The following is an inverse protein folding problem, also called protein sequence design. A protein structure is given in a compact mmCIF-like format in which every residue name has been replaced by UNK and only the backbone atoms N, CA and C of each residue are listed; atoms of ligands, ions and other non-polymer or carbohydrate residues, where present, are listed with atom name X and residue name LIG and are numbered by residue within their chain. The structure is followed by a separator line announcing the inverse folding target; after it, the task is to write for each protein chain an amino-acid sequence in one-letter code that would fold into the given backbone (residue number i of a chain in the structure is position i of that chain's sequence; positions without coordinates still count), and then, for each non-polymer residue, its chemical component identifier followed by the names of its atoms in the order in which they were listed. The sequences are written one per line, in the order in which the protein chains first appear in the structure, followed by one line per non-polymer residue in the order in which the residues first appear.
data_IF_369467790340
#
_entry.id   IF_369467790340
#
_cell.length_a   1.000
_cell.length_b   1.000
_cell.length_c   1.000
_cell.angle_alpha   90.00
_cell.angle_beta   90.00
_cell.angle_gamma   90.00
#
_symmetry.space_group_name_H-M   'P 1'
#
loop_
_entity.id
_entity.type
_entity.pdbx_description
1 polymer ?
#
# COMPACT_ATOMS: atom_id res chain seq x y z
N UNK A 1 -0.93 7.74 -21.14
CA UNK A 1 -0.53 8.89 -20.51
C UNK A 1 0.51 9.44 -20.10
N UNK A 2 0.93 10.85 -20.32
CA UNK A 2 1.95 11.26 -20.00
C UNK A 2 2.38 11.36 -18.47
N UNK A 3 3.70 10.87 -17.47
CA UNK A 3 3.73 11.03 -16.41
C UNK A 3 3.65 12.71 -15.85
N UNK A 4 2.63 13.44 -15.43
CA UNK A 4 2.71 14.61 -15.00
C UNK A 4 3.89 14.41 -13.86
N UNK A 5 4.50 15.70 -14.16
CA UNK A 5 6.13 15.60 -12.80
C UNK A 5 5.27 16.49 -11.62
N UNK A 6 5.69 15.98 -10.75
CA UNK A 6 5.24 16.39 -9.20
C UNK A 6 6.04 18.12 -8.94
N UNK A 7 5.18 19.05 -8.38
CA UNK A 7 5.53 19.91 -8.41
C UNK A 7 6.28 20.32 -7.19
N UNK A 8 7.56 20.79 -7.28
CA UNK A 8 8.97 21.27 -6.38
C UNK A 8 8.58 21.24 -5.22
N UNK A 9 7.28 22.48 -5.11
CA UNK A 9 6.97 22.50 -3.76
C UNK A 9 6.65 21.53 -3.12
N UNK A 10 6.08 20.39 -3.28
CA UNK A 10 5.50 19.16 -2.69
C UNK A 10 6.54 17.95 -2.50
N UNK A 11 7.93 18.10 -3.07
CA UNK A 11 8.82 17.12 -3.31
C UNK A 11 9.83 17.30 -1.71
N UNK A 12 9.86 18.57 -0.85
CA UNK A 12 10.53 18.13 0.44
C UNK A 12 9.44 17.07 1.49
N UNK A 13 7.67 17.72 1.21
CA UNK A 13 6.84 16.04 1.94
C UNK A 13 6.63 14.93 1.76
N UNK A 14 7.02 14.56 0.36
CA UNK A 14 7.37 14.11 -0.25
C UNK A 14 8.14 12.57 0.71
N UNK A 15 9.48 13.53 0.33
CA UNK A 15 11.07 12.73 0.78
C UNK A 15 10.81 12.71 2.35
N UNK A 16 10.41 13.23 3.36
CA UNK A 16 9.81 13.01 4.44
C UNK A 16 8.90 11.66 4.60
N UNK A 17 8.30 11.57 3.78
CA UNK A 17 7.25 10.34 4.10
C UNK A 17 8.08 9.65 2.94
N UNK A 18 8.61 9.22 2.47
CA UNK A 18 9.87 8.50 1.56
C UNK A 18 10.63 8.25 2.63
N UNK A 19 11.50 8.95 3.33
CA UNK A 19 12.18 8.55 4.43
C UNK A 19 11.46 7.27 5.60
N UNK A 20 10.55 8.31 6.38
CA UNK A 20 9.82 7.25 6.75
C UNK A 20 9.44 5.64 6.82
N UNK A 21 8.47 5.66 5.61
CA UNK A 21 8.41 4.46 4.75
C UNK A 21 9.95 3.12 4.61
N UNK A 22 10.99 4.24 4.06
CA UNK A 22 11.98 3.45 4.40
C UNK A 22 12.82 3.01 5.28
N UNK A 23 12.32 3.53 6.32
CA UNK A 23 12.81 3.09 7.93
C UNK A 23 11.93 2.08 7.91
N UNK A 24 10.78 2.14 7.66
CA UNK A 24 9.65 1.29 8.07
C UNK A 24 9.63 -0.16 7.51
N UNK A 25 10.62 0.07 6.27
CA UNK A 25 10.99 -1.07 5.50
C UNK A 25 12.34 -1.72 5.93
N UNK A 26 12.84 -1.23 7.04
CA UNK A 26 14.12 -1.57 7.66
C UNK A 26 15.28 -1.36 6.24
N UNK A 27 15.11 -0.16 5.47
CA UNK A 27 16.39 0.57 4.70
C UNK A 27 16.66 1.54 5.82
N UNK A 28 18.31 1.89 5.84
CA UNK A 28 18.34 3.20 6.37
C UNK A 28 18.88 3.93 5.42
N UNK A 29 19.71 5.30 5.88
CA UNK A 29 20.29 6.20 5.18
C UNK A 29 21.05 5.84 3.75
N UNK A 30 21.87 4.55 3.72
CA UNK A 30 22.66 3.97 2.99
C UNK A 30 22.19 3.24 2.24
N UNK A 31 20.70 2.48 2.41
CA UNK A 31 20.30 1.01 1.93
C UNK A 31 18.61 2.11 1.15
N UNK A 32 18.30 3.19 1.35
CA UNK A 32 17.11 3.86 1.18
C UNK A 32 16.99 3.61 -0.41
N UNK A 33 18.00 3.38 -1.20
CA UNK A 33 17.72 3.45 -3.26
C UNK A 33 17.65 2.20 -3.17
N UNK A 34 17.27 1.18 -2.50
CA UNK A 34 16.69 -0.27 -2.25
C UNK A 34 15.09 0.10 -2.01
N UNK A 35 14.79 0.85 -1.32
CA UNK A 35 13.26 0.69 -0.95
C UNK A 35 12.64 1.29 -2.35
N UNK A 36 13.23 2.39 -3.42
CA UNK A 36 12.83 2.82 -4.72
C UNK A 36 12.92 1.46 -5.65
N UNK A 37 14.11 1.04 -5.76
CA UNK A 37 14.16 -0.43 -6.27
C UNK A 37 12.58 -1.62 -6.03
N UNK A 38 12.35 -1.72 -4.89
CA UNK A 38 11.26 -2.30 -4.54
C UNK A 38 9.78 -1.54 -4.97
N UNK A 39 9.96 -0.31 -4.62
CA UNK A 39 9.00 0.06 -5.01
C UNK A 39 8.49 -0.25 -6.85
N UNK A 40 9.46 0.37 -7.46
CA UNK A 40 9.51 0.08 -8.92
C UNK A 40 9.41 -1.38 -9.27
N UNK A 41 9.92 -2.37 -8.80
CA UNK A 41 10.27 -3.46 -8.72
C UNK A 41 8.73 -4.49 -9.19
N UNK A 42 8.90 -5.48 -9.92
CA UNK A 42 8.13 -6.71 -9.91
C UNK A 42 7.05 -6.71 -8.95
N UNK A 43 7.24 -6.51 -8.01
CA UNK A 43 6.56 -6.94 -6.68
C UNK A 43 5.49 -6.34 -6.23
N UNK A 44 5.65 -4.80 -6.43
CA UNK A 44 4.92 -3.77 -6.58
C UNK A 44 4.39 -2.86 -7.43
N UNK A 45 5.10 -2.96 -8.25
CA UNK A 45 4.87 -1.66 -9.74
C UNK A 45 3.69 -2.18 -10.36
N UNK A 46 3.37 -3.71 -10.86
CA UNK A 46 2.53 -3.84 -11.28
C UNK A 46 1.08 -3.92 -10.75
N UNK A 47 0.88 -4.36 -9.11
CA UNK A 47 -0.35 -4.08 -8.64
C UNK A 47 -0.29 -2.72 -8.14
N UNK A 48 0.30 -1.66 -8.49
CA UNK A 48 -0.07 -0.44 -8.27
C UNK A 48 -0.63 0.00 -9.11
N UNK A 49 -0.33 -0.17 -10.37
CA UNK A 49 -0.35 0.21 -11.77
C UNK A 49 -1.95 -0.40 -11.91
N UNK A 50 -2.44 -1.37 -11.72
CA UNK A 50 -3.48 -1.91 -11.57
C UNK A 50 -4.40 -0.91 -10.26
N UNK A 51 -4.04 -0.43 -9.06
CA UNK A 51 -5.18 0.13 -8.45
C UNK A 51 -4.89 1.53 -9.09
N UNK A 52 -4.11 2.36 -9.55
CA UNK A 52 -4.20 3.42 -10.15
C UNK A 52 -5.11 3.50 -11.25
N UNK A 53 -4.71 2.47 -12.20
CA UNK A 53 -5.98 2.61 -13.19
C UNK A 53 -7.45 2.33 -12.95
N UNK A 54 -7.71 1.49 -12.41
CA UNK A 54 -9.00 0.85 -11.81
C UNK A 54 -9.55 1.58 -10.54
N UNK A 55 -8.60 2.69 -10.11
CA UNK A 55 -9.43 3.26 -8.57
C UNK A 55 -8.87 4.90 -8.62
N UNK A 56 -7.33 5.45 -8.70
CA UNK A 56 -7.19 6.71 -8.56
C UNK A 56 -7.55 7.14 -10.21
N UNK A 57 -7.22 6.72 -10.90
CA UNK A 57 -8.08 7.38 -12.18
C UNK A 57 -9.27 7.54 -12.99
N UNK A 58 -10.12 6.79 -12.21
CA UNK A 58 -11.32 6.34 -12.59
C UNK A 58 -12.61 6.90 -11.59
N UNK A 59 -11.94 7.09 -10.02
CA UNK A 59 -12.78 8.00 -9.05
C UNK A 59 -13.14 9.19 -8.97
N UNK A 60 -13.91 9.49 -8.25
CA UNK A 60 -14.40 11.54 -9.00
C UNK A 60 -14.06 11.83 -7.73
N UNK A 61 -13.41 10.94 -6.59
CA UNK A 61 -12.69 11.50 -5.32
C UNK A 61 -11.69 10.63 -5.04
N UNK A 62 -10.42 11.00 -4.37
CA UNK A 62 -9.87 9.90 -3.66
C UNK A 62 -10.13 10.07 -1.99
N UNK A 63 -10.44 8.69 -1.59
CA UNK A 63 -10.66 8.29 0.23
C UNK A 63 -9.18 8.40 0.40
N UNK A 64 -9.01 8.35 1.98
CA UNK A 64 -8.05 8.02 2.43
C UNK A 64 -8.32 7.01 3.21
N UNK A 65 -7.20 5.52 2.91
CA UNK A 65 -7.27 3.91 3.37
C UNK A 65 -6.82 4.14 5.01
N UNK A 66 -7.97 3.62 5.51
CA UNK A 66 -7.54 2.76 7.00
C UNK A 66 -6.88 2.05 7.15
N UNK A 67 -5.92 2.02 7.97
CA UNK A 67 -5.22 0.46 7.82
C UNK A 67 -6.31 -0.55 8.53
N UNK A 68 -6.99 -0.03 9.78
CA UNK A 68 -7.32 -0.94 10.79
C UNK A 68 -8.99 -1.07 10.06
N UNK A 69 -9.17 -0.29 9.33
CA UNK A 69 -10.42 -0.62 8.66
C UNK A 69 -10.05 -1.66 7.01
N UNK A 70 -9.22 -1.48 6.51
CA UNK A 70 -8.66 -2.17 5.61
C UNK A 70 -8.63 -3.80 5.83
N UNK A 71 -7.67 -3.74 7.57
CA UNK A 71 -7.47 -4.93 7.95
C UNK A 71 -9.18 -5.67 8.22
N UNK A 72 -9.71 -5.06 8.80
CA UNK A 72 -11.00 -5.73 9.06
C UNK A 72 -12.04 -6.06 7.78
N UNK A 73 -12.06 -5.27 6.68
CA UNK A 73 -12.68 -5.94 5.65
C UNK A 73 -12.10 -7.23 5.07
N UNK A 74 -10.65 -7.22 5.37
CA UNK A 74 -9.87 -8.25 4.79
C UNK A 74 -10.28 -9.67 5.79
N UNK A 75 -10.18 -9.36 6.97
CA UNK A 75 -10.95 -10.88 7.44
C UNK A 75 -12.18 -11.31 7.51
N UNK A 76 -13.54 -9.82 7.35
CA UNK A 76 -14.64 -10.05 6.85
C UNK A 76 -14.93 -10.82 6.03
N UNK A 77 -13.87 -10.64 4.51
CA UNK A 77 -14.07 -10.85 3.39
C UNK A 77 -13.16 -12.55 3.30
N UNK A 78 -12.75 -13.32 4.70
CA UNK A 78 -11.75 -13.91 4.19
C UNK A 78 -10.55 -13.87 2.50
N UNK A 79 -10.03 -12.53 2.96
CA UNK A 79 -9.18 -12.34 1.63
C UNK A 79 -7.83 -13.21 1.60
N UNK A 80 -7.40 -13.34 2.46
CA UNK A 80 -6.27 -14.40 2.40
C UNK A 80 -6.34 -15.69 2.08
N UNK A 81 -7.59 -16.44 1.94
CA UNK A 81 -8.36 -17.63 1.70
C UNK A 81 -7.76 -18.24 0.13
N UNK A 82 -7.23 -19.18 0.29
CA UNK A 82 -6.49 -20.03 -1.41
C UNK A 82 -7.85 -19.30 -2.07
N UNK A 83 -9.23 -19.39 -1.66
CA UNK A 83 -10.18 -18.59 -2.90
C UNK A 83 -10.89 -17.51 -2.47
N UNK A 84 -10.59 -16.25 -2.84
CA UNK A 84 -11.07 -15.17 -2.59
C UNK A 84 -11.50 -14.22 -3.70
N UNK A 85 -12.24 -13.27 -3.34
CA UNK A 85 -12.66 -12.47 -4.88
C UNK A 85 -11.23 -11.45 -5.26
N UNK A 86 -10.54 -11.18 -4.32
CA UNK A 86 -9.58 -10.14 -4.68
C UNK A 86 -8.55 -10.89 -5.50
N UNK A 87 -7.87 -11.86 -5.21
CA UNK A 87 -6.90 -12.95 -6.04
C UNK A 87 -7.15 -13.60 -7.30
N UNK A 88 -8.92 -13.34 -7.65
CA UNK A 88 -9.13 -13.53 -8.94
C UNK A 88 -8.88 -12.79 -10.29
N UNK A 89 -8.31 -13.68 -11.03
CA UNK A 89 -7.93 -13.11 -12.14
C UNK A 89 -7.99 -11.61 -13.04
N UNK A 90 -10.01 -11.78 -13.13
CA UNK A 90 -10.63 -11.27 -13.29
C UNK A 90 -11.76 -10.79 -12.58
N UNK A 91 -12.05 -9.97 -11.51
CA UNK A 91 -13.11 -9.79 -10.09
C UNK A 91 -13.81 -8.95 -11.14
N UNK A 92 -15.45 -9.03 -10.65
CA UNK A 92 -16.05 -7.58 -11.25
C UNK A 92 -15.72 -6.80 -9.71
N UNK A 93 -15.60 -5.61 -10.38
CA UNK A 93 -15.57 -4.92 -9.39
C UNK A 93 -16.78 -3.60 -9.62
N UNK A 94 -17.44 -3.83 -10.08
CA UNK A 94 -18.67 -2.51 -10.69
C UNK A 94 -19.10 -2.09 -8.93
N UNK A 95 -18.99 -2.85 -7.80
CA UNK A 95 -19.61 -2.18 -6.47
C UNK A 95 -18.01 -2.30 -5.50
N UNK A 96 -16.59 -2.02 -6.22
CA UNK A 96 -15.65 -1.85 -5.37
C UNK A 96 -16.06 -0.27 -4.72
N UNK A 97 -15.30 -0.39 -3.48
CA UNK A 97 -15.10 0.95 -2.81
C UNK A 97 -13.76 0.89 -2.71
N UNK A 98 -12.98 2.47 -2.38
CA UNK A 98 -11.83 2.58 -2.22
C UNK A 98 -10.77 1.26 -1.23
N UNK A 99 -11.91 1.06 -0.51
CA UNK A 99 -11.12 -0.08 0.49
C UNK A 99 -10.92 -1.69 -0.18
N UNK A 100 -11.93 -1.80 -0.92
CA UNK A 100 -11.64 -2.93 -1.57
C UNK A 100 -10.66 -2.90 -2.70
N UNK A 101 -10.20 -2.06 -3.71
CA UNK A 101 -9.10 -1.91 -4.25
C UNK A 101 -8.07 -1.77 -3.55
N UNK A 102 -7.81 -0.91 -2.39
CA UNK A 102 -6.67 -1.29 -1.54
C UNK A 102 -6.75 -2.92 -0.87
N UNK A 103 -7.83 -3.59 -0.50
CA UNK A 103 -7.31 -4.57 0.03
C UNK A 103 -6.94 -5.52 -1.62
N UNK A 104 -7.56 -5.57 -2.52
CA UNK A 104 -7.01 -6.43 -3.55
C UNK A 104 -5.15 -5.94 -4.24
N UNK A 105 -5.13 -4.70 -4.01
CA UNK A 105 -3.63 -4.35 -4.24
C UNK A 105 -2.78 -5.27 -2.90
N UNK A 106 -3.62 -4.93 -1.74
CA UNK A 106 -2.25 -5.63 -0.53
C UNK A 106 -2.27 -7.28 -0.95
N UNK A 107 -3.47 -7.66 -0.71
CA UNK A 107 -3.66 -9.42 -0.97
C UNK A 107 -3.03 -9.47 -2.31
N UNK A 108 -2.72 -9.11 -3.47
CA UNK A 108 -2.18 -9.87 -4.46
C UNK A 108 -0.88 -9.39 -4.48
N UNK A 109 -0.22 -8.47 -3.37
CA UNK A 109 1.19 -8.40 -3.83
C UNK A 109 1.62 -9.38 -2.42
N UNK A 110 1.27 -9.06 -1.38
CA UNK A 110 1.67 -10.73 -0.63
C UNK A 110 1.47 -11.69 -0.84
N UNK A 111 0.24 -12.24 -1.69
CA UNK A 111 0.44 -13.68 -2.18
C UNK A 111 1.26 -14.06 -2.94
N UNK A 112 1.75 -12.82 -4.10
CA UNK A 112 2.48 -12.78 -5.66
C UNK A 112 4.03 -13.31 -4.70
N UNK A 113 4.15 -12.21 -3.46
CA UNK A 113 5.54 -12.43 -3.02
C UNK A 113 5.92 -13.70 -1.64
N UNK A 114 4.73 -14.46 -1.08
CA UNK A 114 5.29 -15.33 -0.53
C UNK A 114 4.82 -16.59 -1.43
N UNK A 115 4.48 -16.85 -3.03
CA UNK A 115 4.42 -17.34 -3.66
C UNK A 115 5.90 -17.57 -4.88
N UNK A 116 6.21 -16.67 -4.32
CA UNK A 116 7.55 -16.34 -5.42
C UNK A 116 8.96 -16.48 -4.87
N UNK A 117 8.76 -15.60 -3.58
CA UNK A 117 10.24 -15.63 -2.85
C UNK A 117 10.71 -14.13 -2.54
N UNK A 118 9.57 -13.44 -2.98
CA UNK A 118 10.07 -12.02 -2.28
C UNK A 118 9.81 -11.57 -1.34
N UNK A 119 9.92 -10.20 -0.70
CA UNK A 119 10.59 -9.67 0.62
C UNK A 119 9.35 -9.80 1.82
N UNK A 120 8.05 -10.23 1.23
CA UNK A 120 7.23 -10.88 2.09
C UNK A 120 7.48 -12.14 2.18
N UNK A 121 7.69 -13.27 3.43
CA UNK A 121 7.47 -14.57 3.35
C UNK A 121 6.96 -15.23 4.16
N UNK A 122 6.02 -14.44 5.16
CA UNK A 122 4.84 -15.29 6.11
C UNK A 122 4.26 -16.29 5.91
N UNK A 123 3.45 -16.02 4.67
CA UNK A 123 2.70 -17.13 3.98
C UNK A 123 1.61 -16.71 3.87
N UNK A 124 1.21 -16.86 4.68
CA UNK A 124 -0.94 -16.41 5.75
C UNK A 124 -0.59 -15.33 6.45
N UNK A 125 -1.83 -14.53 6.52
CA UNK A 125 -2.24 -13.76 7.38
C UNK A 125 -3.20 -14.50 8.38
N UNK A 126 -3.17 -15.09 9.75
CA UNK A 126 -4.04 -15.37 10.55
C UNK A 126 -4.19 -14.50 11.47
N UNK A 127 -4.30 -14.03 12.12
CA UNK A 127 -4.12 -13.22 13.75
C UNK A 127 -4.79 -14.09 14.79
N UNK A 128 -5.98 -15.24 14.61
CA UNK A 128 -6.07 -16.36 15.45
C UNK A 128 -4.75 -17.01 15.60
N UNK A 129 -3.78 -17.44 14.54
CA UNK A 129 -2.75 -18.09 14.80
C UNK A 129 -1.15 -17.41 14.77
N UNK A 130 -1.15 -16.67 14.73
CA UNK A 130 -0.23 -15.73 13.75
C UNK A 130 0.69 -15.12 15.87
N UNK A 131 1.40 -16.08 16.51
CA UNK A 131 2.36 -15.99 17.41
C UNK A 131 2.84 -15.23 17.81
N UNK A 132 3.53 -14.25 16.22
CA UNK A 132 4.80 -13.24 16.59
C UNK A 132 4.14 -11.69 15.82
N UNK A 133 2.72 -11.87 15.71
CA UNK A 133 2.19 -10.63 14.63
C UNK A 133 2.77 -10.24 13.21
N UNK A 134 3.26 -11.15 12.80
CA UNK A 134 4.24 -10.95 11.55
C UNK A 134 3.43 -10.99 10.65
N UNK A 135 2.46 -11.45 10.33
CA UNK A 135 1.41 -11.11 9.26
C UNK A 135 0.60 -9.80 9.65
N UNK A 136 0.54 -9.69 10.55
CA UNK A 136 -0.30 -7.99 10.49
C UNK A 136 1.34 -6.66 10.47
N UNK A 137 2.91 -7.22 10.54
CA UNK A 137 3.35 -6.40 10.41
C UNK A 137 3.91 -6.04 8.96
N UNK A 138 3.89 -7.56 7.96
CA UNK A 138 3.43 -7.71 6.84
C UNK A 138 2.29 -6.74 6.10
N UNK A 139 1.36 -6.72 6.42
CA UNK A 139 -0.18 -6.29 6.45
C UNK A 139 0.57 -4.64 6.35
N UNK A 140 0.69 -4.21 7.38
CA UNK A 140 0.88 -2.92 7.32
C UNK A 140 2.21 -2.33 6.53
N UNK A 141 2.92 -2.80 6.60
CA UNK A 141 4.15 -2.59 5.70
C UNK A 141 3.55 -2.43 3.78
N UNK A 142 2.72 -2.89 3.96
CA UNK A 142 2.46 -3.07 2.04
C UNK A 142 1.40 -1.98 2.46
N UNK A 143 0.19 -1.53 3.56
CA UNK A 143 -0.64 -0.59 3.22
C UNK A 143 0.33 0.87 3.15
N UNK A 144 1.32 0.86 3.90
CA UNK A 144 1.81 2.24 3.77
C UNK A 144 3.03 2.63 2.73
N UNK A 145 3.46 1.28 1.70
CA UNK A 145 3.67 1.28 0.27
C UNK A 145 2.59 1.54 -0.36
N UNK A 146 1.66 1.36 -0.24
CA UNK A 146 -0.04 1.73 -1.08
C UNK A 146 -0.12 3.34 -0.69
N UNK A 147 -0.07 3.45 0.84
CA UNK A 147 -0.51 5.06 0.56
C UNK A 147 0.71 6.01 0.67
N UNK A 148 1.85 5.69 0.53
CA UNK A 148 3.09 6.49 0.12
C UNK A 148 2.94 6.35 -1.46
N UNK A 149 2.54 5.30 -2.42
CA UNK A 149 2.62 5.98 -3.67
C UNK A 149 1.34 6.14 -4.33
N UNK A 150 -0.05 6.38 -3.35
CA UNK A 150 -0.95 7.05 -3.64
C UNK A 150 -0.83 8.32 -3.46
N UNK A 151 -0.02 9.40 -2.55
CA UNK A 151 0.55 10.33 -2.06
C UNK A 151 1.52 10.60 -3.56
N UNK A 152 2.18 9.92 -4.08
CA UNK A 152 3.03 10.25 -5.23
C UNK A 152 2.49 10.48 -6.34
N UNK A 153 1.24 10.17 -6.40
CA UNK A 153 0.29 9.62 -8.02
C UNK A 153 -0.74 11.34 -7.51
N UNK A 154 -0.69 11.64 -6.25
CA UNK A 154 -1.80 12.64 -5.94
C UNK A 154 -0.90 13.76 -6.06
N UNK A 155 0.08 13.86 -5.16
CA UNK A 155 0.73 15.39 -5.46
C UNK A 155 1.33 15.56 -7.04
N UNK A 156 1.72 14.81 -8.09
CA UNK A 156 1.97 14.68 -9.49
C UNK A 156 0.19 14.88 -10.21
N UNK A 157 -1.11 14.62 -9.55
CA UNK A 157 -2.13 14.71 -10.21
C UNK A 157 -3.14 15.70 -9.87
N UNK A 158 -3.84 15.84 -8.50
CA UNK A 158 -4.59 16.87 -7.99
C UNK A 158 -3.70 17.91 -7.76
N UNK A 159 -4.71 19.42 -7.51
CA UNK A 159 -4.69 20.56 -7.95
C UNK A 159 -4.39 20.67 -6.30
N UNK A 160 -5.52 20.27 -5.37
CA UNK A 160 -5.69 20.42 -4.44
C UNK A 160 -4.49 19.62 -3.21
N UNK A 161 -3.84 18.92 -3.56
CA UNK A 161 -2.84 18.03 -2.43
C UNK A 161 -2.38 18.69 -1.74
N UNK A 162 -2.60 18.38 0.00
CA UNK A 162 -1.85 18.83 0.86
C UNK A 162 -1.42 17.50 1.68
N UNK A 163 -0.09 17.82 2.27
CA UNK A 163 0.48 16.77 2.64
C UNK A 163 0.00 16.41 4.35
N UNK A 164 -0.55 17.05 5.40
CA UNK A 164 -0.75 16.71 6.51
C UNK A 164 -1.46 15.66 6.68
N UNK A 165 -2.33 15.01 5.82
CA UNK A 165 -2.65 13.64 5.86
C UNK A 165 -1.59 12.41 6.07
N UNK A 166 -0.97 12.09 4.82
CA UNK A 166 -0.05 11.25 5.37
C UNK A 166 1.07 10.89 6.09
N UNK A 167 1.36 12.26 6.81
CA UNK A 167 2.35 12.44 8.04
C UNK A 167 1.63 12.02 9.34
N UNK A 168 0.40 12.52 9.47
CA UNK A 168 -0.36 11.97 10.50
C UNK A 168 -0.67 10.21 10.66
N UNK A 169 -0.99 9.60 9.37
CA UNK A 169 -0.92 8.24 9.41
C UNK A 169 0.10 7.69 9.73
N UNK A 170 1.35 7.93 9.10
CA UNK A 170 2.81 7.72 9.11
C UNK A 170 3.18 8.01 10.91
N UNK A 171 2.51 8.92 11.66
CA UNK A 171 2.80 8.90 12.65
C UNK A 171 2.19 8.43 13.86
N UNK A 172 0.62 8.00 13.53
CA UNK A 172 0.19 7.47 14.31
C UNK A 172 0.27 5.58 14.38
N UNK A 173 0.88 5.61 13.04
CA UNK A 173 1.46 3.79 13.46
C UNK A 173 2.54 3.63 13.83
N UNK A 174 3.74 4.92 13.35
CA UNK A 174 5.03 5.15 14.36
C UNK A 174 4.38 4.92 15.98
N UNK A 175 3.33 5.16 16.28
CA UNK A 175 3.31 5.47 17.90
C UNK A 175 2.31 4.21 18.45
N UNK A 176 1.68 3.58 17.65
CA UNK A 176 1.25 2.16 18.17
C UNK A 176 1.62 0.83 18.25
N UNK A 177 2.99 1.03 17.90
CA UNK A 177 4.55 0.06 18.13
C UNK A 177 4.75 0.40 19.15
N UNK A 178 4.73 1.36 19.90
CA UNK A 178 5.72 1.20 21.26
C UNK A 178 4.76 1.55 22.33
#
# INVERSE_FOLDING_TARGET
MAKKRIPRERMPALQKSYDQLSMWLNFDHDTKHGARQMLDGVYVKPFFDEYRRDYLEAADGIEDIDCHALFQLCLQKHAFAKRNEYSAARPDKKRWTALDHAARFLVCLLQFSWKHGGEWSHGTIDPAHDEHGEGDNEFAQVWAILRYLQAEWEAANLDGWDDDHLNDAFAELMSSRL
#
